data_IF_239491808213
#
_entry.id   IF_239491808213
#
_cell.length_a   1.000
_cell.length_b   1.000
_cell.length_c   1.000
_cell.angle_alpha   90.00
_cell.angle_beta   90.00
_cell.angle_gamma   90.00
#
_symmetry.space_group_name_H-M   'P 1'
#
loop_
_entity.id
_entity.type
_entity.pdbx_description
1 polymer ?
#
# COMPACT_ATOMS: atom_id res chain seq x y z
N UNK A 1 1.97 46.11 -2.14
CA UNK A 1 2.51 44.96 -1.80
C UNK A 1 4.30 45.39 -1.45
N UNK A 2 4.11 45.47 -0.32
CA UNK A 2 5.91 45.21 0.20
C UNK A 2 6.22 44.16 1.36
N UNK A 3 7.91 44.10 1.12
CA UNK A 3 8.33 42.81 1.81
C UNK A 3 8.67 43.24 3.59
N UNK A 4 8.09 44.85 3.28
CA UNK A 4 8.46 44.88 5.39
C UNK A 4 8.35 44.14 6.13
N UNK A 5 6.97 43.39 6.42
CA UNK A 5 6.36 42.83 7.15
C UNK A 5 5.95 41.34 6.70
N UNK A 6 6.10 40.09 7.09
CA UNK A 6 5.60 38.72 6.74
C UNK A 6 4.30 38.83 6.54
N UNK A 7 3.38 39.64 6.84
CA UNK A 7 1.68 39.29 6.85
C UNK A 7 2.03 40.14 5.10
N UNK A 8 2.33 41.13 4.91
CA UNK A 8 2.17 41.78 3.78
C UNK A 8 3.37 40.71 2.50
N UNK A 9 4.26 40.43 3.21
CA UNK A 9 4.77 39.31 2.05
C UNK A 9 4.23 38.18 1.58
N UNK A 10 3.45 37.71 2.44
CA UNK A 10 2.47 36.56 1.79
C UNK A 10 0.96 36.61 1.46
N UNK A 11 0.51 38.20 1.64
CA UNK A 11 -0.22 38.76 0.38
C UNK A 11 0.01 39.09 -0.67
N UNK A 12 1.45 39.47 -0.66
CA UNK A 12 2.50 39.22 -2.14
C UNK A 12 2.79 38.47 -2.48
N UNK A 13 3.13 37.54 -1.98
CA UNK A 13 2.79 36.22 -2.86
C UNK A 13 1.81 35.40 -3.51
N UNK A 14 1.19 35.38 -2.23
CA UNK A 14 -0.71 35.10 -2.94
C UNK A 14 -1.08 35.33 -3.63
N UNK A 15 -0.70 36.96 -4.35
CA UNK A 15 -1.03 37.36 -5.58
C UNK A 15 0.07 36.70 -6.29
N UNK A 16 0.95 36.62 -6.32
CA UNK A 16 1.68 36.27 -7.21
C UNK A 16 1.28 34.64 -7.60
N UNK A 17 0.60 33.78 -6.52
CA UNK A 17 0.64 32.38 -6.76
C UNK A 17 -0.80 32.32 -8.38
N UNK A 18 -1.80 33.61 -8.02
CA UNK A 18 -2.68 33.62 -8.74
C UNK A 18 -2.03 33.51 -10.41
N UNK A 19 -0.76 33.36 -10.46
CA UNK A 19 -0.33 33.66 -12.06
C UNK A 19 -0.52 35.03 -12.78
N UNK A 20 -2.08 35.63 -12.41
CA UNK A 20 -2.25 36.76 -13.20
C UNK A 20 -1.16 37.66 -13.38
N UNK A 21 -0.62 38.23 -14.16
CA UNK A 21 -0.28 39.75 -14.57
C UNK A 21 1.72 39.63 -13.41
N UNK A 22 1.93 38.30 -13.15
CA UNK A 22 3.00 38.48 -12.44
C UNK A 22 4.10 38.71 -13.13
N UNK A 23 4.17 39.37 -14.56
CA UNK A 23 5.72 39.89 -14.71
C UNK A 23 5.67 41.03 -14.62
N UNK A 24 4.23 41.97 -14.37
CA UNK A 24 4.33 43.01 -14.01
C UNK A 24 4.96 43.53 -12.96
N UNK A 25 4.08 42.59 -11.62
CA UNK A 25 4.85 42.98 -10.33
C UNK A 25 6.94 42.60 -10.16
N UNK A 26 6.90 41.57 -11.00
CA UNK A 26 8.52 41.31 -11.03
C UNK A 26 9.25 42.30 -11.75
N UNK A 27 8.80 42.98 -12.26
CA UNK A 27 9.33 44.14 -13.57
C UNK A 27 9.35 45.24 -12.29
N UNK A 28 8.47 45.51 -11.63
CA UNK A 28 8.06 46.62 -10.72
C UNK A 28 8.43 46.43 -9.80
N UNK A 29 9.06 45.27 -9.25
CA UNK A 29 10.43 45.01 -8.22
C UNK A 29 11.14 45.29 -8.82
N UNK A 30 12.12 44.58 -9.80
CA UNK A 30 13.15 44.92 -10.90
C UNK A 30 13.20 46.37 -11.02
N UNK A 31 12.68 47.07 -10.98
CA UNK A 31 12.85 48.31 -11.03
C UNK A 31 13.56 49.09 -10.28
N UNK A 32 13.12 48.82 -9.17
CA UNK A 32 13.03 49.54 -7.33
C UNK A 32 14.46 48.74 -6.84
N UNK A 33 14.82 47.12 -6.97
CA UNK A 33 15.60 46.80 -6.14
C UNK A 33 17.32 46.37 -7.15
N UNK A 34 16.78 45.68 -8.30
CA UNK A 34 18.07 44.96 -8.26
C UNK A 34 17.78 44.16 -9.76
N UNK A 35 18.65 44.05 -10.69
CA UNK A 35 18.38 43.29 -11.56
C UNK A 35 18.48 41.25 -11.49
N UNK A 36 19.14 40.88 -10.00
CA UNK A 36 18.83 39.48 -9.61
C UNK A 36 17.70 39.37 -8.98
N UNK A 37 16.98 40.32 -8.58
CA UNK A 37 15.62 40.25 -8.00
C UNK A 37 14.89 39.13 -8.89
N UNK A 38 14.94 39.56 -10.80
CA UNK A 38 14.78 39.00 -11.47
C UNK A 38 14.24 37.15 -10.94
N UNK A 39 15.85 36.65 -10.69
CA UNK A 39 15.57 35.22 -10.42
C UNK A 39 15.05 34.86 -9.64
N UNK A 40 15.16 35.18 -8.09
CA UNK A 40 13.67 35.54 -7.05
C UNK A 40 12.76 35.12 -7.43
N UNK A 41 11.95 36.36 -8.61
CA UNK A 41 10.92 36.20 -8.72
C UNK A 41 10.28 34.78 -10.14
N UNK A 42 11.33 34.40 -10.63
CA UNK A 42 11.44 33.06 -11.64
C UNK A 42 11.73 32.12 -11.11
N UNK A 43 12.15 31.56 -10.49
CA UNK A 43 12.41 30.42 -9.47
C UNK A 43 11.41 30.23 -8.67
N UNK A 44 10.95 31.41 -7.71
CA UNK A 44 9.19 31.36 -7.10
C UNK A 44 8.04 31.17 -8.12
N UNK A 45 8.10 31.50 -9.10
CA UNK A 45 6.85 31.41 -10.16
C UNK A 45 7.32 29.67 -10.19
N UNK A 46 8.46 29.09 -11.01
CA UNK A 46 8.58 27.58 -11.27
C UNK A 46 7.98 26.78 -10.43
N UNK A 47 8.37 26.99 -9.08
CA UNK A 47 7.97 26.32 -7.82
C UNK A 47 6.42 26.29 -7.55
N UNK A 48 5.73 27.75 -7.34
CA UNK A 48 4.65 27.74 -7.28
C UNK A 48 3.75 27.05 -8.51
N UNK A 49 4.09 27.06 -9.36
CA UNK A 49 3.28 26.77 -10.60
C UNK A 49 3.23 25.23 -10.61
N UNK A 50 4.71 24.31 -9.94
CA UNK A 50 4.55 22.99 -10.13
C UNK A 50 3.88 22.56 -8.60
N UNK A 51 3.80 23.38 -7.71
CA UNK A 51 3.34 22.86 -6.21
C UNK A 51 1.50 23.28 -6.72
N UNK A 52 1.03 24.30 -7.29
CA UNK A 52 -0.45 24.10 -7.86
C UNK A 52 -0.51 23.20 -8.88
N UNK A 53 0.33 22.62 -9.51
CA UNK A 53 -0.16 21.75 -10.34
C UNK A 53 -0.42 20.55 -9.94
N UNK A 54 0.32 20.23 -8.91
CA UNK A 54 0.77 18.78 -8.06
C UNK A 54 -0.90 18.91 -7.25
N UNK A 55 -1.16 20.18 -6.16
CA UNK A 55 -2.29 20.29 -5.50
C UNK A 55 -3.17 19.82 -6.49
N UNK A 56 -3.20 20.75 -7.72
CA UNK A 56 -4.66 20.20 -8.68
C UNK A 56 -4.50 18.94 -8.81
N UNK A 57 -3.90 18.33 -9.24
CA UNK A 57 -4.03 16.77 -9.59
C UNK A 57 -4.24 16.14 -8.69
N UNK A 58 -3.68 16.50 -7.27
CA UNK A 58 -4.23 15.62 -5.88
C UNK A 58 -5.40 15.76 -5.76
N UNK A 59 -6.33 16.85 -6.07
CA UNK A 59 -7.61 17.25 -5.81
C UNK A 59 -8.38 16.51 -6.69
N UNK A 60 -7.94 16.75 -7.74
CA UNK A 60 -9.21 15.72 -8.75
C UNK A 60 -9.40 14.43 -8.57
N UNK A 61 -7.78 13.46 -8.70
CA UNK A 61 -7.82 12.57 -8.27
C UNK A 61 -8.69 12.06 -6.93
N UNK A 62 -8.83 12.82 -6.16
CA UNK A 62 -9.18 12.65 -4.82
C UNK A 62 -10.77 12.67 -5.21
N UNK A 63 -11.40 13.53 -6.38
CA UNK A 63 -12.87 13.59 -6.68
C UNK A 63 -12.79 12.45 -7.70
N UNK A 64 -12.06 11.81 -8.41
CA UNK A 64 -12.07 10.98 -9.67
C UNK A 64 -12.66 9.80 -8.41
N UNK A 65 -11.71 9.07 -7.94
CA UNK A 65 -11.66 8.57 -6.85
C UNK A 65 -12.89 8.43 -6.08
N UNK A 66 -13.75 9.79 -5.42
CA UNK A 66 -15.35 9.52 -4.55
C UNK A 66 -16.14 9.40 -6.04
N UNK A 67 -16.01 9.90 -7.11
CA UNK A 67 -17.09 9.48 -8.02
C UNK A 67 -17.17 8.10 -8.42
N UNK A 68 -15.88 7.74 -8.79
CA UNK A 68 -15.96 6.13 -8.84
C UNK A 68 -16.01 5.04 -7.81
N UNK A 69 -16.26 6.21 -6.61
CA UNK A 69 -16.12 5.15 -5.03
C UNK A 69 -18.26 4.83 -5.49
N UNK A 70 -18.82 5.75 -5.55
CA UNK A 70 -20.05 6.07 -5.72
C UNK A 70 -20.93 5.35 -6.44
N UNK A 71 -20.25 5.41 -7.53
CA UNK A 71 -20.71 4.45 -9.00
C UNK A 71 -20.24 2.98 -8.82
N UNK A 72 -19.16 2.76 -8.26
CA UNK A 72 -19.37 0.99 -7.79
C UNK A 72 -19.87 0.34 -6.52
N UNK A 73 -19.94 1.63 -5.61
CA UNK A 73 -20.30 0.97 -4.26
C UNK A 73 -22.12 0.94 -4.22
N UNK A 74 -22.83 1.36 -5.37
CA UNK A 74 -24.21 1.70 -5.46
C UNK A 74 -24.68 1.96 -4.43
N UNK A 75 -25.96 2.25 -4.27
CA UNK A 75 -26.99 2.98 -3.17
C UNK A 75 -27.03 1.89 -2.00
N UNK A 76 -25.84 1.20 -1.46
CA UNK A 76 -26.33 0.62 -0.56
C UNK A 76 -26.21 1.29 1.01
N UNK A 77 -27.55 0.80 1.51
CA UNK A 77 -27.88 1.76 2.87
C UNK A 77 -26.85 1.74 3.96
N UNK A 78 -27.26 2.58 5.56
CA UNK A 78 -26.08 2.66 6.44
C UNK A 78 -25.22 1.09 6.99
N UNK A 79 -25.51 0.07 6.10
CA UNK A 79 -24.82 -1.39 7.22
C UNK A 79 -23.58 -1.14 5.78
N UNK A 80 -23.33 -0.70 4.79
CA UNK A 80 -22.57 -0.51 3.84
C UNK A 80 -20.66 -0.82 3.96
N UNK A 81 -20.69 0.30 5.52
CA UNK A 81 -19.48 0.44 6.07
C UNK A 81 -18.86 -0.44 6.73
N UNK A 82 -19.56 -1.84 7.00
CA UNK A 82 -18.82 -2.69 7.98
C UNK A 82 -18.65 -3.98 6.82
N UNK A 83 -17.79 -4.58 7.19
CA UNK A 83 -17.28 -6.27 6.57
C UNK A 83 -17.79 -6.95 7.41
N UNK A 84 -18.56 -7.65 7.49
CA UNK A 84 -18.84 -8.88 8.24
C UNK A 84 -18.12 -10.23 7.56
N UNK A 85 -17.46 -10.44 8.84
CA UNK A 85 -16.81 -11.94 8.16
C UNK A 85 -17.51 -13.37 9.07
N UNK A 86 -18.08 -13.91 8.21
CA UNK A 86 -18.63 -15.16 9.21
C UNK A 86 -17.35 -16.32 8.66
N UNK A 87 -16.76 -17.00 9.71
CA UNK A 87 -16.05 -17.86 9.95
C UNK A 87 -17.06 -18.86 11.03
N UNK A 88 -17.06 -20.26 9.90
CA UNK A 88 -17.59 -21.45 10.95
C UNK A 88 -16.16 -22.12 10.96
N UNK A 89 -16.32 -22.59 12.55
CA UNK A 89 -15.53 -23.73 12.83
C UNK A 89 -16.89 -25.59 12.77
N UNK A 90 -15.55 -25.92 12.60
CA UNK A 90 -15.97 -27.68 12.42
C UNK A 90 -15.75 -27.75 14.38
N UNK A 91 -16.82 -28.69 14.68
CA UNK A 91 -16.56 -28.82 16.05
C UNK A 91 -14.96 -29.69 16.50
N UNK A 92 -14.33 -30.61 15.40
CA UNK A 92 -12.80 -31.14 15.89
C UNK A 92 -12.05 -29.85 15.80
N UNK A 93 -12.00 -28.67 15.25
CA UNK A 93 -11.11 -27.82 15.18
C UNK A 93 -11.67 -27.21 16.74
N UNK A 94 -12.78 -27.23 17.19
CA UNK A 94 -12.86 -26.64 18.51
C UNK A 94 -12.27 -27.62 19.62
N UNK A 95 -12.47 -28.91 19.45
CA UNK A 95 -11.72 -29.50 20.26
C UNK A 95 -10.34 -29.90 20.10
N UNK A 96 -9.64 -29.52 19.29
CA UNK A 96 -8.05 -28.90 18.91
C UNK A 96 -7.79 -27.47 19.69
N UNK A 97 -8.74 -26.65 19.52
CA UNK A 97 -8.07 -25.36 20.26
C UNK A 97 -8.69 -25.46 21.81
N UNK A 98 -9.42 -25.77 22.19
CA UNK A 98 -9.36 -26.62 23.71
C UNK A 98 -9.04 -27.11 24.55
N UNK A 99 -7.69 -28.17 23.70
CA UNK A 99 -6.91 -28.85 24.74
C UNK A 99 -6.04 -27.97 25.05
N UNK A 100 -5.62 -28.08 26.79
CA UNK A 100 -5.09 -26.76 27.83
C UNK A 100 -3.55 -27.64 27.65
N UNK A 101 -2.39 -26.96 27.24
CA UNK A 101 -1.45 -26.97 27.93
C UNK A 101 -1.38 -27.01 29.09
N UNK A 102 -1.39 -27.85 30.05
CA UNK A 102 -1.62 -28.51 31.45
C UNK A 102 -1.09 -26.93 32.68
N UNK A 103 -2.22 -26.68 32.66
CA UNK A 103 -1.99 -25.46 34.28
C UNK A 103 -3.23 -25.35 34.82
N UNK A 104 -3.57 -24.71 36.14
CA UNK A 104 -5.25 -25.20 36.24
C UNK A 104 -5.10 -23.43 36.90
N UNK A 105 -5.84 -23.05 36.32
CA UNK A 105 -6.97 -21.32 36.37
C UNK A 105 -7.91 -20.74 35.20
N UNK A 106 -9.40 -21.87 35.50
CA UNK A 106 -10.10 -20.87 34.12
C UNK A 106 -11.01 -19.91 35.13
N UNK A 107 -11.11 -18.63 34.21
CA UNK A 107 -12.64 -17.61 34.63
C UNK A 107 -13.24 -18.28 33.23
N UNK A 108 -14.67 -18.49 33.70
CA UNK A 108 -15.63 -19.32 32.86
C UNK A 108 -16.12 -19.27 31.54
N UNK A 109 -16.09 -20.15 31.13
CA UNK A 109 -16.45 -20.32 29.30
C UNK A 109 -18.39 -19.20 28.86
N UNK A 110 -18.12 -18.69 27.93
CA UNK A 110 -19.40 -17.78 27.95
C UNK A 110 -20.18 -19.23 27.51
N UNK A 111 -21.18 -19.24 27.96
CA UNK A 111 -21.97 -20.06 27.10
C UNK A 111 -23.02 -19.36 25.94
N UNK A 112 -22.74 -19.90 24.80
CA UNK A 112 -23.78 -19.99 23.45
C UNK A 112 -24.86 -20.76 23.71
N UNK A 113 -25.66 -20.60 23.21
CA UNK A 113 -26.55 -21.77 22.76
C UNK A 113 -26.18 -22.77 22.24
N UNK A 114 -26.23 -24.09 22.13
CA UNK A 114 -25.60 -24.67 20.88
C UNK A 114 -26.63 -25.81 20.84
N UNK A 115 -27.54 -25.25 19.59
CA UNK A 115 -28.73 -25.71 19.10
C UNK A 115 -28.44 -27.42 18.71
N UNK A 116 -29.08 -28.40 19.28
CA UNK A 116 -28.46 -29.59 19.59
C UNK A 116 -28.66 -30.13 17.98
N UNK A 117 -28.70 -29.97 16.72
CA UNK A 117 -28.60 -30.33 15.80
C UNK A 117 -27.26 -29.77 14.80
N UNK A 118 -26.92 -28.79 15.14
CA UNK A 118 -25.84 -28.20 14.07
C UNK A 118 -24.38 -28.37 14.89
N UNK A 119 -23.88 -29.08 13.87
CA UNK A 119 -22.17 -29.73 14.22
C UNK A 119 -21.59 -28.41 14.31
N UNK A 120 -21.44 -27.28 14.04
CA UNK A 120 -20.46 -26.23 13.48
C UNK A 120 -21.10 -24.98 14.27
N UNK A 121 -19.85 -24.01 15.25
CA UNK A 121 -19.91 -22.99 15.25
C UNK A 121 -19.63 -21.96 14.31
N UNK A 122 -20.56 -20.74 14.27
CA UNK A 122 -20.68 -19.34 13.38
C UNK A 122 -20.01 -18.27 14.50
N UNK A 123 -18.50 -17.89 14.06
CA UNK A 123 -18.28 -16.67 14.54
C UNK A 123 -18.31 -15.60 13.73
N UNK A 124 -19.22 -14.56 13.89
CA UNK A 124 -19.23 -13.24 13.16
C UNK A 124 -18.88 -12.29 13.50
N UNK A 125 -17.54 -12.15 12.98
CA UNK A 125 -16.94 -11.04 13.11
C UNK A 125 -17.44 -9.80 11.88
N UNK A 126 -16.99 -8.44 13.02
CA UNK A 126 -17.68 -7.44 12.21
C UNK A 126 -16.44 -6.36 12.32
N UNK A 127 -16.16 -5.58 10.86
CA UNK A 127 -15.11 -4.70 11.37
C UNK A 127 -15.72 -3.46 10.40
N UNK A 128 -14.43 -2.32 10.44
CA UNK A 128 -15.00 -0.89 9.62
C UNK A 128 -13.85 -1.37 8.50
N UNK A 129 -14.84 -0.30 7.20
CA UNK A 129 -13.72 -0.90 6.05
C UNK A 129 -12.54 0.45 5.98
N UNK A 130 -11.90 -0.24 5.75
CA UNK A 130 -10.87 0.52 5.78
C UNK A 130 -10.48 1.06 4.54
N UNK A 131 -9.19 2.17 4.33
CA UNK A 131 -9.44 2.98 3.02
C UNK A 131 -8.40 1.49 1.97
N UNK A 132 -7.34 0.57 2.48
CA UNK A 132 -7.32 -0.73 2.01
C UNK A 132 -8.15 -1.36 1.48
N UNK A 133 -9.26 -2.20 2.24
CA UNK A 133 -10.44 -2.57 1.45
C UNK A 133 -11.07 -1.39 0.55
N UNK A 134 -11.05 -0.43 0.51
CA UNK A 134 -11.35 0.18 -0.53
C UNK A 134 -10.55 -0.01 -1.62
N UNK A 135 -9.56 0.40 -2.15
CA UNK A 135 -8.65 0.49 -3.11
C UNK A 135 -8.32 -0.62 -3.17
N UNK A 136 -8.40 -1.81 -2.94
CA UNK A 136 -8.28 -3.55 -3.29
C UNK A 136 -10.24 -3.50 -4.25
N UNK A 137 -10.76 -3.41 -4.00
CA UNK A 137 -12.24 -3.20 -4.78
C UNK A 137 -12.31 -2.54 -5.70
N UNK A 138 -11.61 -1.46 -5.27
CA UNK A 138 -11.62 0.05 -6.81
C UNK A 138 -10.76 -0.23 -8.04
N UNK A 139 -9.00 -0.98 -7.57
CA UNK A 139 -8.22 -1.83 -8.22
C UNK A 139 -8.22 -2.74 -8.69
N UNK A 140 -9.85 -3.85 -8.09
CA UNK A 140 -9.17 -5.34 -8.13
C UNK A 140 -8.86 -6.02 -9.75
N UNK A 141 -8.77 -5.45 -10.66
CA UNK A 141 -8.65 -5.81 -11.84
C UNK A 141 -7.05 -5.61 -12.03
N UNK A 142 -6.73 -4.47 -12.06
CA UNK A 142 -5.07 -4.09 -11.89
C UNK A 142 -4.60 -4.93 -10.64
N UNK A 143 -4.99 -5.05 -9.41
CA UNK A 143 -4.53 -5.85 -8.65
C UNK A 143 -4.28 -7.35 -8.96
N UNK A 144 -5.34 -7.82 -9.40
CA UNK A 144 -5.09 -9.78 -10.37
C UNK A 144 -4.39 -9.28 -11.22
N UNK A 145 -4.12 -8.24 -12.25
CA UNK A 145 -2.97 -8.63 -13.52
C UNK A 145 -1.82 -8.58 -12.80
N UNK A 146 -1.34 -7.52 -11.39
CA UNK A 146 -0.10 -7.43 -10.54
C UNK A 146 -0.07 -9.00 -10.00
N UNK A 147 -0.74 -9.82 -9.47
CA UNK A 147 -0.77 -11.09 -8.94
C UNK A 147 -0.22 -12.11 -9.80
N UNK A 148 -1.07 -11.88 -10.96
CA UNK A 148 -0.36 -13.13 -12.28
C UNK A 148 0.54 -13.04 -12.51
N UNK A 149 1.43 -10.99 -12.64
CA UNK A 149 2.37 -11.01 -12.93
C UNK A 149 3.92 -11.33 -12.02
N UNK A 150 3.48 -11.21 -11.04
CA UNK A 150 4.40 -11.89 -9.75
C UNK A 150 4.12 -13.10 -9.83
N UNK A 151 3.75 -13.70 -10.04
CA UNK A 151 3.59 -15.53 -10.18
C UNK A 151 4.26 -15.91 -11.20
N UNK A 152 4.65 -15.16 -12.27
CA UNK A 152 4.88 -15.45 -13.40
C UNK A 152 6.33 -15.11 -13.50
N UNK A 153 6.92 -13.78 -12.72
CA UNK A 153 8.16 -13.47 -12.47
C UNK A 153 9.02 -14.36 -11.39
N UNK A 154 8.42 -14.71 -10.11
CA UNK A 154 9.04 -16.14 -9.74
C UNK A 154 8.58 -17.44 -10.10
N UNK A 155 8.07 -18.20 -11.05
CA UNK A 155 8.10 -19.11 -11.61
C UNK A 155 9.30 -18.87 -12.82
N UNK A 156 9.48 -17.83 -13.16
CA UNK A 156 10.98 -17.69 -14.36
C UNK A 156 12.18 -17.60 -12.89
N UNK A 157 12.17 -16.90 -12.06
CA UNK A 157 13.30 -16.74 -10.94
C UNK A 157 13.54 -18.55 -10.80
N UNK A 158 12.44 -18.83 -10.27
CA UNK A 158 12.36 -20.52 -9.51
C UNK A 158 13.21 -21.61 -10.85
N UNK A 159 12.87 -21.46 -11.95
CA UNK A 159 13.05 -21.85 -13.24
C UNK A 159 14.50 -21.74 -13.53
N UNK A 160 14.76 -20.63 -13.37
CA UNK A 160 16.63 -20.15 -13.42
C UNK A 160 17.15 -20.71 -12.38
N UNK A 161 16.91 -21.18 -10.90
CA UNK A 161 17.27 -21.48 -9.96
C UNK A 161 17.56 -22.79 -10.15
N UNK A 162 16.84 -23.68 -10.90
CA UNK A 162 16.92 -25.26 -11.36
C UNK A 162 17.88 -25.46 -11.92
N UNK A 163 17.58 -24.24 -13.20
CA UNK A 163 18.56 -24.63 -14.25
C UNK A 163 20.19 -24.53 -13.98
N UNK A 164 20.44 -23.28 -12.93
CA UNK A 164 21.87 -23.22 -12.27
C UNK A 164 22.55 -24.44 -11.73
N UNK A 165 21.39 -24.98 -10.74
CA UNK A 165 21.79 -25.91 -9.74
C UNK A 165 21.90 -27.33 -11.02
N UNK A 166 21.04 -27.69 -11.36
CA UNK A 166 21.63 -28.45 -12.39
C UNK A 166 22.43 -28.39 -13.37
N UNK A 167 23.03 -27.37 -13.97
CA UNK A 167 24.24 -27.33 -14.56
C UNK A 167 25.68 -27.21 -14.08
N UNK A 168 25.50 -26.99 -12.73
CA UNK A 168 26.47 -26.72 -11.78
C UNK A 168 26.86 -28.48 -10.96
N UNK A 169 25.59 -29.18 -11.19
CA UNK A 169 25.96 -30.51 -11.21
C UNK A 169 26.68 -31.03 -12.05
N UNK A 170 26.19 -30.89 -13.30
CA UNK A 170 26.50 -31.34 -14.44
C UNK A 170 28.24 -31.02 -15.06
N UNK A 171 28.46 -29.95 -14.53
CA UNK A 171 30.00 -29.33 -14.18
C UNK A 171 30.65 -29.91 -13.12
N UNK A 172 30.29 -30.37 -12.32
CA UNK A 172 30.68 -31.04 -10.73
C UNK A 172 30.88 -32.53 -11.34
N UNK A 173 29.95 -32.84 -12.20
CA UNK A 173 29.85 -34.21 -12.46
C UNK A 173 31.30 -35.26 -13.39
N UNK A 174 31.70 -33.84 -14.63
CA UNK A 174 32.43 -33.98 -15.34
C UNK A 174 34.17 -33.95 -15.12
N UNK A 175 34.69 -33.78 -13.47
CA UNK A 175 35.44 -33.54 -12.89
C UNK A 175 35.88 -34.74 -12.23
N UNK A 176 35.73 -35.56 -12.36
CA UNK A 176 35.36 -36.74 -11.05
C UNK A 176 35.83 -37.96 -11.57
N UNK A 177 36.79 -38.54 -12.43
CA UNK A 177 37.54 -39.77 -12.91
C UNK A 177 38.87 -39.49 -13.00
N UNK A 178 39.63 -39.16 -11.37
CA UNK A 178 40.67 -39.49 -11.20
C UNK A 178 41.12 -39.02 -10.02
N UNK A 179 41.46 -40.23 -9.21
CA UNK A 179 42.49 -40.42 -7.94
C UNK A 179 41.76 -40.00 -6.89
N UNK A 180 41.98 -41.22 -6.10
CA UNK A 180 42.38 -41.65 -5.27
C UNK A 180 41.87 -40.96 -3.41
N UNK A 181 41.79 -42.04 -2.72
CA UNK A 181 41.77 -42.08 -1.38
C UNK A 181 41.93 -40.90 -0.39
N UNK A 182 40.90 -40.46 0.53
CA UNK A 182 40.60 -40.50 1.75
C UNK A 182 39.13 -40.30 2.42
N UNK A 183 38.84 -41.66 2.84
CA UNK A 183 37.71 -41.50 3.79
C UNK A 183 38.16 -41.69 4.72
N UNK A 184 37.80 -39.60 5.81
CA UNK A 184 37.12 -40.00 6.66
C UNK A 184 36.09 -39.93 7.25
N UNK A 185 36.13 -40.77 7.97
CA UNK A 185 34.24 -41.08 8.97
C UNK A 185 34.36 -39.81 10.09
N UNK A 186 33.15 -39.47 10.04
CA UNK A 186 32.75 -39.17 11.22
C UNK A 186 31.20 -39.50 11.32
N UNK A 187 31.36 -40.30 12.62
CA UNK A 187 29.61 -40.84 13.22
C UNK A 187 28.98 -39.68 13.63
N UNK A 188 27.77 -40.27 14.25
CA UNK A 188 26.57 -39.30 15.20
C UNK A 188 26.68 -38.30 15.30
#
# INVERSE_FOLDING_TARGET
>A
MNFHNLANSYVTLFALMAVNNWFIIMDGYAAVTSEFSRLFFMSFYLITMLVLQIVVAFVLEAFIFRIQYKMKIGKGGKEDNLVTVETTMSRAELEFCSAPPELPRRPQPLSYDVDSSSQQLVFRGVRWKTKFSFCLKMYAEETKEWLDHAELEERRSNEWLVLNVQSSEVDGGSRGEGSNANRRTFTL
#
